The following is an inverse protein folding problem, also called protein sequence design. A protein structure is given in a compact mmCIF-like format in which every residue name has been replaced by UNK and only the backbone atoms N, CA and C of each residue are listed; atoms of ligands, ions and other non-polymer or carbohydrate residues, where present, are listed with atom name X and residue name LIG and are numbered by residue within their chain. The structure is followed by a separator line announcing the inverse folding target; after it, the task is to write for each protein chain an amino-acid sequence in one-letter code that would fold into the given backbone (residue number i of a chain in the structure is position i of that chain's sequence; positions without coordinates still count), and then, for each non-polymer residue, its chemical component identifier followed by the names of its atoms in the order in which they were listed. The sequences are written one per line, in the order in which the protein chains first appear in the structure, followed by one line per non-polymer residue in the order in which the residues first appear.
data_IF_051536586191
#
_entry.id   IF_051536586191
#
_cell.length_a   1.000
_cell.length_b   1.000
_cell.length_c   1.000
_cell.angle_alpha   90.00
_cell.angle_beta   90.00
_cell.angle_gamma   90.00
#
_symmetry.space_group_name_H-M   'P 1'
#
loop_
_entity.id
_entity.type
_entity.pdbx_description
1 polymer ?
#
# COMPACT_ATOMS: atom_id res chain seq x y z
N UNK A 1 -9.49 -1.23 0.39
CA UNK A 1 -8.71 -1.05 -0.69
C UNK A 1 -6.86 -0.55 -0.66
N UNK A 2 -6.31 -2.04 -0.37
CA UNK A 2 -4.67 -2.07 -0.65
C UNK A 2 -3.96 -2.29 -1.77
N UNK A 3 -3.81 -1.21 -2.24
CA UNK A 3 -3.50 -0.91 -3.83
C UNK A 3 -2.19 -0.04 -4.23
N UNK A 4 -1.79 -0.38 -5.40
CA UNK A 4 -0.38 0.26 -5.83
C UNK A 4 1.09 -0.39 -5.91
N UNK A 5 1.49 -1.25 -5.18
CA UNK A 5 2.49 -1.97 -4.77
C UNK A 5 3.07 -2.64 -6.26
N UNK A 6 2.24 -2.85 -7.43
CA UNK A 6 2.21 -3.40 -8.47
C UNK A 6 2.32 -2.65 -9.65
N UNK A 7 1.60 -1.48 -9.27
CA UNK A 7 2.05 -0.28 -10.18
C UNK A 7 2.99 0.13 -9.84
N UNK A 8 3.76 -0.18 -8.78
CA UNK A 8 5.05 0.64 -8.69
C UNK A 8 6.27 -0.45 -8.73
N UNK A 9 6.06 -1.65 -9.33
CA UNK A 9 7.23 -2.74 -9.01
C UNK A 9 6.83 -3.33 -10.62
N UNK A 10 5.95 -3.62 -11.35
CA UNK A 10 5.84 -4.49 -12.55
C UNK A 10 6.79 -3.37 -13.80
N UNK A 11 6.74 -2.19 -13.59
CA UNK A 11 7.47 -1.55 -15.01
C UNK A 11 8.43 -1.54 -14.50
N UNK A 12 9.52 -2.52 -15.60
CA UNK A 12 11.03 -2.58 -15.99
C UNK A 12 11.10 -4.17 -14.84
N UNK A 13 10.15 -4.64 -13.83
CA UNK A 13 10.40 -6.20 -14.03
C UNK A 13 9.88 -7.35 -15.14
N UNK A 14 8.20 -7.10 -14.96
CA UNK A 14 7.56 -8.30 -15.99
C UNK A 14 6.70 -7.55 -16.65
N UNK A 15 6.42 -5.76 -16.99
CA UNK A 15 5.80 -5.09 -17.62
C UNK A 15 6.68 -4.10 -18.41
N UNK A 16 6.19 -3.80 -19.44
CA UNK A 16 7.11 -2.54 -19.98
C UNK A 16 7.44 -1.53 -19.49
N UNK A 17 8.60 -0.62 -19.28
CA UNK A 17 9.33 0.27 -18.29
C UNK A 17 8.23 2.03 -18.92
N UNK A 18 7.66 1.52 -19.87
CA UNK A 18 6.78 2.54 -20.47
C UNK A 18 5.52 2.80 -19.47
N UNK A 19 5.28 1.82 -18.93
CA UNK A 19 4.00 1.95 -17.96
C UNK A 19 4.43 2.58 -16.83
N UNK A 20 5.55 2.91 -16.79
CA UNK A 20 5.88 3.65 -15.14
C UNK A 20 4.54 4.24 -15.08
N UNK A 21 4.13 4.54 -13.73
CA UNK A 21 3.40 5.55 -13.33
C UNK A 21 3.74 6.47 -11.96
N UNK A 22 3.47 7.64 -12.26
CA UNK A 22 4.04 8.66 -10.72
C UNK A 22 2.74 8.02 -9.79
N UNK A 23 2.98 9.09 -8.69
CA UNK A 23 2.47 8.96 -6.96
C UNK A 23 1.14 9.58 -7.67
N UNK A 24 1.54 10.65 -8.52
CA UNK A 24 -0.18 11.21 -8.42
C UNK A 24 -1.03 10.61 -9.31
N UNK A 25 -0.60 10.18 -10.59
CA UNK A 25 -1.19 9.07 -11.48
C UNK A 25 -1.88 7.79 -10.63
N UNK A 26 -1.54 7.32 -9.65
CA UNK A 26 -1.69 6.46 -8.16
C UNK A 26 -3.16 6.79 -7.94
N UNK A 27 -2.93 8.38 -7.54
CA UNK A 27 -3.78 9.24 -6.41
C UNK A 27 -4.84 9.15 -7.37
N UNK A 28 -4.77 10.07 -8.67
CA UNK A 28 -5.78 10.22 -9.64
C UNK A 28 -6.56 9.14 -9.81
N UNK A 29 -5.98 7.47 -9.88
CA UNK A 29 -7.09 6.18 -9.93
C UNK A 29 -7.46 5.40 -8.68
N UNK A 30 -7.05 6.05 -7.65
CA UNK A 30 -7.48 5.71 -6.10
C UNK A 30 -9.10 6.74 -6.18
N UNK A 31 -9.00 7.87 -6.70
CA UNK A 31 -10.03 8.98 -6.87
C UNK A 31 -11.28 8.48 -7.62
N UNK A 32 -10.60 7.44 -8.74
CA UNK A 32 -12.14 7.69 -9.83
C UNK A 32 -12.68 6.25 -9.40
N UNK A 33 -11.83 5.06 -8.36
CA UNK A 33 -12.27 4.27 -7.32
C UNK A 33 -13.53 4.60 -6.25
N UNK A 34 -13.04 5.71 -5.50
CA UNK A 34 -13.67 5.99 -4.94
C UNK A 34 -15.14 6.82 -5.14
N UNK A 35 -14.83 7.40 -6.06
CA UNK A 35 -15.78 8.13 -7.08
C UNK A 35 -16.99 7.20 -7.05
N UNK A 36 -16.36 5.57 -8.26
CA UNK A 36 -17.35 4.78 -8.34
C UNK A 36 -17.84 4.10 -7.53
N UNK A 37 -17.02 3.64 -5.98
CA UNK A 37 -17.64 3.02 -5.17
C UNK A 37 -18.74 4.42 -4.50
N UNK A 38 -18.78 4.92 -4.15
CA UNK A 38 -19.80 6.18 -3.72
C UNK A 38 -20.79 6.58 -4.49
N UNK A 39 -20.66 6.26 -6.08
CA UNK A 39 -22.07 6.49 -6.95
C UNK A 39 -23.01 5.21 -6.69
N UNK A 40 -22.19 3.90 -5.91
CA UNK A 40 -23.15 2.92 -5.70
C UNK A 40 -23.13 3.10 -4.49
N UNK A 41 -23.13 4.12 -3.57
CA UNK A 41 -23.57 3.90 -2.08
C UNK A 41 -22.79 2.98 -0.83
N UNK A 42 -21.52 2.67 -1.33
CA UNK A 42 -20.53 1.67 -1.06
C UNK A 42 -19.49 2.41 -0.29
N UNK A 43 -19.45 2.27 0.50
CA UNK A 43 -17.70 3.13 1.44
C UNK A 43 -16.59 2.25 1.12
N UNK A 44 -15.58 3.57 0.87
CA UNK A 44 -14.27 3.62 0.57
C UNK A 44 -13.39 3.13 1.34
N UNK A 45 -12.84 2.25 1.87
CA UNK A 45 -11.46 2.06 2.91
C UNK A 45 -9.91 2.31 2.10
N UNK A 46 -9.45 2.90 2.72
CA UNK A 46 -7.73 3.06 2.27
C UNK A 46 -7.15 2.43 3.05
N UNK A 47 -6.08 1.47 2.70
CA UNK A 47 -4.79 1.21 3.57
C UNK A 47 -3.94 1.38 2.65
N UNK A 48 -2.53 1.87 3.70
CA UNK A 48 -1.59 2.32 3.19
C UNK A 48 -0.45 1.18 2.55
N UNK A 49 -0.07 1.33 1.85
CA UNK A 49 0.84 0.64 0.61
C UNK A 49 1.70 0.00 1.75
N UNK A 50 2.32 -1.08 1.95
CA UNK A 50 3.12 -2.07 2.44
C UNK A 50 4.32 -1.47 2.36
N UNK A 51 5.66 -1.27 3.31
CA UNK A 51 6.94 -1.07 3.19
C UNK A 51 7.63 -2.50 2.25
N UNK A 52 8.98 -2.02 1.12
CA UNK A 52 9.01 -3.44 0.35
C UNK A 52 10.78 -3.13 -0.06
N UNK A 53 11.29 -2.50 0.76
CA UNK A 53 12.69 -3.08 0.64
C UNK A 53 13.56 -4.01 0.82
N UNK A 54 14.05 -4.19 -0.31
CA UNK A 54 15.10 -5.40 -0.32
C UNK A 54 14.18 -6.44 -0.76
N UNK A 55 13.00 -6.41 -1.39
CA UNK A 55 12.09 -7.51 -2.10
C UNK A 55 12.95 -8.17 -3.23
N UNK A 56 12.83 -9.23 -3.30
CA UNK A 56 13.36 -10.72 -4.16
C UNK A 56 12.57 -10.34 -5.86
N UNK A 57 11.78 -9.64 -5.91
CA UNK A 57 11.15 -9.27 -7.19
C UNK A 57 11.45 -8.19 -8.09
N UNK A 58 12.54 -7.17 -7.27
CA UNK A 58 12.60 -5.97 -8.03
C UNK A 58 12.12 -4.83 -7.59
N UNK A 59 11.09 -4.86 -7.12
CA UNK A 59 10.29 -3.73 -7.15
C UNK A 59 10.71 -2.64 -5.85
N UNK A 60 11.64 -2.94 -5.43
CA UNK A 60 12.46 -1.61 -5.09
C UNK A 60 13.46 -0.89 -5.75
N UNK A 61 13.05 0.54 -5.52
CA UNK A 61 14.42 1.84 -6.27
C UNK A 61 14.15 2.81 -5.06
N UNK A 62 14.83 3.69 -5.00
CA UNK A 62 14.54 5.00 -4.19
C UNK A 62 13.05 5.73 -4.78
N UNK A 63 13.33 5.42 -6.41
CA UNK A 63 12.07 6.52 -6.97
C UNK A 63 10.46 5.67 -6.38
N UNK A 64 10.63 4.47 -6.44
CA UNK A 64 9.82 3.97 -5.75
C UNK A 64 8.76 3.83 -4.77
N UNK A 65 10.25 3.56 -3.92
CA UNK A 65 10.09 4.66 -2.35
C UNK A 65 9.32 5.41 -2.20
N UNK A 66 9.91 6.97 -2.94
CA UNK A 66 9.73 7.63 -2.63
C UNK A 66 8.38 8.20 -3.26
N UNK A 67 7.86 7.72 -4.35
CA UNK A 67 5.84 7.34 -4.50
C UNK A 67 5.67 7.12 -3.64
N UNK A 68 5.78 6.18 -3.18
CA UNK A 68 5.17 4.84 -2.18
C UNK A 68 4.60 5.99 -0.93
N UNK A 69 5.70 6.83 -0.55
CA UNK A 69 5.86 8.06 0.50
C UNK A 69 4.62 8.90 0.26
N UNK A 70 4.44 9.17 -1.00
CA UNK A 70 3.58 10.28 -1.52
C UNK A 70 2.13 9.78 -1.90
N UNK A 71 2.13 8.58 -1.74
CA UNK A 71 0.53 7.94 -1.99
C UNK A 71 0.44 7.62 -0.75
N UNK A 72 0.99 6.86 0.42
CA UNK A 72 0.73 6.64 1.60
C UNK A 72 0.37 8.22 2.71
N UNK A 73 1.38 9.31 2.07
CA UNK A 73 0.81 10.43 3.27
C UNK A 73 -0.25 11.01 2.24
N UNK A 74 -0.59 10.77 0.94
CA UNK A 74 -1.99 11.08 0.91
C UNK A 74 -3.32 10.65 1.02
N UNK A 75 -2.63 9.15 0.96
CA UNK A 75 -4.24 7.94 1.87
C UNK A 75 -4.31 8.63 3.31
N UNK A 76 -3.13 8.89 3.84
CA UNK A 76 -3.54 9.35 5.63
C UNK A 76 -4.24 10.61 5.52
N UNK A 77 -3.61 11.63 5.01
CA UNK A 77 -4.01 13.05 5.12
C UNK A 77 -5.41 13.76 4.07
N UNK A 78 -5.18 13.00 3.29
CA UNK A 78 -5.92 13.25 2.31
C UNK A 78 -7.72 13.72 2.00
N UNK A 79 -8.11 12.99 3.36
CA UNK A 79 -9.57 12.74 4.03
C UNK A 79 -10.54 12.01 2.82
N UNK A 80 -9.84 11.57 0.91
CA UNK A 80 -10.47 11.35 0.68
C UNK A 80 -11.68 9.67 0.54
N UNK A 81 -10.84 9.22 1.72
CA UNK A 81 -11.35 7.90 2.06
C UNK A 81 -12.21 7.90 3.19
N UNK A 82 -13.49 7.07 3.48
CA UNK A 82 -14.10 7.21 4.52
C UNK A 82 -13.66 6.36 5.76
N UNK A 83 -12.80 5.75 5.20
CA UNK A 83 -11.36 5.39 6.43
C UNK A 83 -10.62 4.73 5.95
N UNK A 84 -8.98 4.75 6.73
CA UNK A 84 -7.98 5.03 6.60
C UNK A 84 -7.51 3.39 7.98
N UNK A 85 -6.81 2.67 7.26
CA UNK A 85 -6.08 1.67 7.87
C UNK A 85 -4.58 1.25 7.37
N UNK A 86 -3.92 1.73 8.71
CA UNK A 86 -2.53 1.97 8.44
C UNK A 86 -1.64 1.05 8.17
N UNK A 87 -1.77 -0.14 7.15
CA UNK A 87 -1.07 -1.24 7.22
C UNK A 87 1.19 -1.52 7.48
N UNK A 88 1.25 0.31 6.28
CA UNK A 88 2.29 0.39 6.58
C UNK A 88 2.89 0.13 7.80
N UNK A 89 2.29 1.32 8.67
CA UNK A 89 3.04 1.30 10.47
C UNK A 89 2.46 0.54 10.94
N UNK A 90 1.50 -0.77 10.93
CA UNK A 90 1.67 -2.32 11.44
C UNK A 90 2.74 -2.95 10.97
N UNK A 91 3.12 -3.41 9.86
CA UNK A 91 3.73 -4.03 9.80
C UNK A 91 5.56 -3.81 9.46
N UNK A 92 5.72 -2.46 9.12
CA UNK A 92 7.28 -1.56 8.92
C UNK A 92 8.18 -1.99 10.17
N UNK A 93 9.42 -2.16 10.46
CA UNK A 93 10.49 -2.57 11.11
C UNK A 93 10.59 -1.05 11.76
N UNK A 94 10.54 -1.31 12.76
CA UNK A 94 10.65 0.15 13.53
C UNK A 94 12.45 0.67 13.09
N UNK A 95 13.46 -0.25 13.60
CA UNK A 95 14.30 0.09 12.97
C UNK A 95 14.93 0.69 11.41
N UNK A 96 14.24 -0.10 10.46
CA UNK A 96 14.00 0.22 9.04
C UNK A 96 12.76 0.32 8.21
N UNK A 97 11.91 1.71 8.71
CA UNK A 97 10.60 2.08 8.24
C UNK A 97 10.11 1.43 6.73
N UNK A 98 11.35 1.55 5.69
CA UNK A 98 10.88 0.83 4.53
C UNK A 98 11.12 -0.65 4.51
N UNK A 99 11.01 -1.17 5.24
CA UNK A 99 11.17 -3.10 5.55
C UNK A 99 9.96 -3.46 6.32
N UNK A 100 9.49 -4.68 5.82
CA UNK A 100 8.66 -5.41 6.50
C UNK A 100 9.24 -5.78 7.77
N UNK A 101 8.89 -5.90 8.69
CA UNK A 101 9.35 -6.24 10.19
C UNK A 101 9.56 -8.13 10.24
N UNK A 102 11.28 -8.48 10.17
CA UNK A 102 11.05 -10.20 10.11
C UNK A 102 10.00 -10.92 9.90
N UNK A 103 9.62 -10.20 11.36
CA UNK A 103 8.04 -11.65 12.07
C UNK A 103 7.02 -11.38 11.38
N UNK A 104 6.91 -10.51 10.18
CA UNK A 104 5.47 -10.54 9.62
C UNK A 104 5.99 -11.02 8.47
N UNK A 105 7.35 -11.02 7.31
CA UNK A 105 7.87 -11.60 6.19
C UNK A 105 7.48 -12.73 5.74
N UNK A 106 7.46 -13.07 4.42
CA UNK A 106 7.07 -14.51 3.97
C UNK A 106 8.66 -14.48 3.84
N UNK A 107 9.74 -13.92 3.63
CA UNK A 107 11.13 -14.10 3.12
C UNK A 107 11.10 -13.51 2.01
N UNK A 108 10.36 -12.76 1.51
CA UNK A 108 10.59 -12.27 0.63
C UNK A 108 10.45 -10.59 0.63
N UNK A 109 10.63 -9.80 1.40
CA UNK A 109 10.56 -8.83 2.05
C UNK A 109 9.47 -7.87 1.06
N UNK A 110 8.38 -8.48 0.88
CA UNK A 110 7.49 -7.76 -0.04
C UNK A 110 5.75 -7.91 0.39
N UNK A 111 5.50 -9.91 0.36
CA UNK A 111 4.89 -10.38 1.34
C UNK A 111 4.19 -10.59 2.36
N UNK A 112 3.43 -10.10 3.47
CA UNK A 112 3.11 -10.67 4.67
C UNK A 112 3.10 -12.33 4.62
N UNK A 113 3.51 -13.16 6.10
CA UNK A 113 3.38 -14.25 6.28
C UNK A 113 2.00 -14.29 6.97
N UNK A 114 1.75 -15.40 7.87
CA UNK A 114 0.51 -15.68 8.60
C UNK A 114 0.60 -14.45 9.61
N UNK A 115 1.74 -14.36 10.08
CA UNK A 115 2.04 -13.82 11.51
C UNK A 115 1.54 -12.34 11.14
N UNK A 116 2.39 -11.58 9.99
CA UNK A 116 1.87 -10.29 9.29
C UNK A 116 0.55 -10.21 8.67
N UNK A 117 -0.04 -11.22 8.08
CA UNK A 117 -2.10 -11.29 7.97
C UNK A 117 -3.06 -10.99 9.14
N UNK A 118 -2.35 -11.89 10.40
CA UNK A 118 -2.84 -11.09 11.81
C UNK A 118 -3.00 -10.36 12.30
N UNK A 119 -1.44 -9.51 11.96
CA UNK A 119 -1.09 -8.20 12.73
C UNK A 119 -2.19 -7.12 11.55
N UNK A 120 -1.95 -7.50 10.31
CA UNK A 120 -3.01 -6.23 9.10
C UNK A 120 -4.81 -6.35 9.95
N UNK A 121 -4.92 -7.82 10.23
CA UNK A 121 -6.70 -7.77 10.56
C UNK A 121 -6.96 -7.34 12.07
N UNK A 122 -5.88 -7.68 13.21
CA UNK A 122 -5.79 -6.50 13.89
C UNK A 122 -5.78 -5.45 13.86
N UNK A 123 -5.15 -4.44 13.07
CA UNK A 123 -5.35 -3.20 12.70
C UNK A 123 -6.32 -2.90 11.61
N UNK A 124 -7.33 -3.28 11.74
CA UNK A 124 -8.48 -3.22 11.20
C UNK A 124 -9.95 -2.75 12.14
N UNK A 125 -10.05 -1.65 12.84
CA UNK A 125 -11.20 -1.14 13.94
C UNK A 125 -12.66 -1.65 13.20
N UNK A 126 -12.93 -2.93 14.30
CA UNK A 126 -14.06 -3.33 13.98
C UNK A 126 -15.16 -2.57 14.12
N UNK A 127 -15.43 -1.06 14.40
CA UNK A 127 -16.49 -0.40 14.08
C UNK A 127 -16.47 0.24 12.16
N UNK A 128 -15.64 -0.47 11.48
CA UNK A 128 -15.75 -0.39 10.02
C UNK A 128 -16.64 -1.44 9.95
N UNK A 129 -16.41 -2.58 10.37
CA UNK A 129 -17.05 -3.90 10.05
C UNK A 129 -19.15 -3.89 10.13
N UNK A 130 -19.48 -2.74 10.83
CA UNK A 130 -20.77 -2.88 11.15
C UNK A 130 -22.03 -2.14 10.14
#
# INVERSE_FOLDING_TARGET
MLLGVNDLGHPGTVAPVSERVTAADLIEAHRQIIARAHDRGLKAYGGTVLPFKGDTLGFYSPENEAARQVLNHWIRTGGEYDAVIDFDRALRDPADPQRLLARYDSGDHLHPDDAGAEAMARAVPLRLLR
#
